data_IF_432770097655
#
_entry.id   IF_432770097655
#
_cell.length_a   1.000
_cell.length_b   1.000
_cell.length_c   1.000
_cell.angle_alpha   90.00
_cell.angle_beta   90.00
_cell.angle_gamma   90.00
#
_symmetry.space_group_name_H-M   'P 1'
#
loop_
_entity.id
_entity.type
_entity.pdbx_description
1 polymer ?
#
# COMPACT_ATOMS: atom_id res chain seq x y z
N UNK A 1 16.94 24.43 0.19
CA UNK A 1 15.13 24.27 -0.15
C UNK A 1 15.19 24.44 -1.31
N UNK A 2 14.59 23.26 -1.79
CA UNK A 2 14.16 23.26 -3.58
C UNK A 2 12.49 23.29 -3.45
N UNK A 3 12.47 23.96 -4.41
CA UNK A 3 10.77 24.35 -4.92
C UNK A 3 10.54 23.47 -6.61
N UNK A 4 9.98 22.98 -7.11
CA UNK A 4 9.40 22.78 -8.30
C UNK A 4 8.09 23.42 -8.24
N UNK A 5 7.98 24.03 -9.43
CA UNK A 5 6.69 24.95 -10.06
C UNK A 5 6.63 24.30 -11.22
N UNK A 6 4.98 23.62 -11.26
CA UNK A 6 4.22 23.36 -12.67
C UNK A 6 2.81 24.38 -12.72
N UNK A 7 2.75 24.19 -13.91
CA UNK A 7 1.02 25.04 -14.16
C UNK A 7 0.43 24.42 -14.83
N UNK A 8 -0.87 24.25 -13.86
CA UNK A 8 -1.83 24.25 -13.68
C UNK A 8 -2.48 24.56 -15.16
N UNK A 9 -3.33 23.49 -15.70
CA UNK A 9 -4.24 23.85 -16.91
C UNK A 9 -5.47 24.85 -16.44
N UNK A 10 -5.93 25.63 -17.32
CA UNK A 10 -6.82 26.57 -17.22
C UNK A 10 -8.17 25.86 -16.97
N UNK A 11 -7.96 24.87 -17.77
CA UNK A 11 -9.52 23.66 -17.62
C UNK A 11 -9.62 23.25 -16.53
N UNK A 12 -8.87 23.08 -15.52
CA UNK A 12 -9.16 22.44 -14.29
C UNK A 12 -9.17 23.66 -12.89
N UNK A 13 -10.42 23.86 -12.52
CA UNK A 13 -10.32 24.82 -11.20
C UNK A 13 -9.77 24.13 -9.98
N UNK A 14 -8.56 24.77 -9.68
CA UNK A 14 -8.26 24.60 -8.21
C UNK A 14 -9.25 23.66 -7.10
N UNK A 15 -10.25 24.41 -7.40
CA UNK A 15 -11.90 24.04 -6.30
C UNK A 15 -12.24 22.69 -6.20
N UNK A 16 -11.88 22.47 -7.94
CA UNK A 16 -12.43 20.55 -8.29
C UNK A 16 -11.51 19.85 -8.24
N UNK A 17 -10.38 19.99 -7.58
CA UNK A 17 -9.10 19.28 -7.39
C UNK A 17 -8.64 19.40 -5.39
N UNK A 18 -9.29 19.04 -4.99
CA UNK A 18 -9.28 18.78 -3.68
C UNK A 18 -7.65 18.00 -2.72
N UNK A 19 -7.32 16.97 -4.29
CA UNK A 19 -6.68 16.11 -3.68
C UNK A 19 -4.92 16.83 -3.76
N UNK A 20 -5.15 18.08 -4.59
CA UNK A 20 -3.80 18.43 -4.96
C UNK A 20 -3.00 18.23 -3.57
N UNK A 21 -3.73 18.67 -2.89
CA UNK A 21 -2.68 19.05 -1.51
C UNK A 21 -1.92 17.87 -1.04
N UNK A 22 -2.51 16.58 -1.41
CA UNK A 22 -2.02 15.37 -1.11
C UNK A 22 -1.26 14.86 -2.26
N UNK A 23 -0.50 15.81 -2.86
CA UNK A 23 0.63 15.42 -3.74
C UNK A 23 2.29 15.28 -3.35
N UNK A 24 2.87 14.64 -3.88
CA UNK A 24 4.10 14.64 -2.78
C UNK A 24 5.09 14.37 -3.83
N UNK A 25 6.59 14.32 -3.36
CA UNK A 25 7.89 13.98 -4.42
C UNK A 25 8.18 12.92 -3.80
N UNK A 26 9.15 11.85 -5.19
CA UNK A 26 9.90 11.07 -4.48
C UNK A 26 10.88 11.23 -4.88
N UNK A 27 11.96 10.33 -5.18
CA UNK A 27 13.44 10.10 -5.15
C UNK A 27 13.29 8.76 -6.64
N UNK A 28 14.00 8.72 -7.57
CA UNK A 28 14.21 7.77 -8.48
C UNK A 28 14.16 6.48 -7.92
N UNK A 29 14.16 6.11 -6.18
CA UNK A 29 14.66 4.97 -5.68
C UNK A 29 13.00 4.63 -4.96
N UNK A 30 12.10 5.57 -5.71
CA UNK A 30 10.24 5.66 -5.06
C UNK A 30 10.43 6.03 -3.56
N UNK A 31 11.65 6.11 -2.55
CA UNK A 31 11.64 6.95 -1.35
C UNK A 31 10.51 8.37 -1.40
N UNK A 32 9.94 7.85 -0.66
CA UNK A 32 8.75 9.48 -0.52
C UNK A 32 9.46 10.29 0.32
N UNK A 33 9.66 11.64 -0.34
CA UNK A 33 9.81 12.68 0.54
C UNK A 33 9.02 13.88 1.33
N UNK A 34 9.21 14.10 2.61
CA UNK A 34 8.38 15.25 2.81
C UNK A 34 8.15 16.65 2.40
N UNK A 35 7.44 16.65 1.51
CA UNK A 35 6.72 17.86 0.53
C UNK A 35 5.67 18.40 1.11
N UNK A 36 5.52 19.80 0.86
CA UNK A 36 4.81 20.68 1.22
C UNK A 36 4.05 21.19 -0.28
N UNK A 37 3.14 21.35 -0.63
CA UNK A 37 2.29 21.22 -1.72
C UNK A 37 1.75 22.60 -1.31
N UNK A 38 1.78 24.03 -1.92
CA UNK A 38 1.09 25.32 -2.22
C UNK A 38 0.75 25.52 -3.74
N UNK A 39 -0.47 26.33 -3.56
CA UNK A 39 -1.02 26.78 -4.92
C UNK A 39 -1.22 28.31 -5.06
N UNK A 40 -0.57 28.70 -6.15
CA UNK A 40 -0.21 30.02 -6.26
C UNK A 40 -1.13 30.60 -7.51
N UNK A 41 -2.06 30.93 -7.83
CA UNK A 41 -3.06 31.16 -8.90
C UNK A 41 -3.04 29.91 -10.17
N UNK A 42 -2.05 29.74 -11.00
CA UNK A 42 -1.74 28.91 -12.05
C UNK A 42 -0.91 27.89 -11.80
N UNK A 43 -0.01 28.23 -10.55
CA UNK A 43 1.44 27.35 -10.11
C UNK A 43 1.13 26.47 -9.04
N UNK A 44 1.40 24.98 -9.21
CA UNK A 44 1.29 24.26 -8.28
C UNK A 44 3.30 24.49 -7.81
N UNK A 45 3.25 24.57 -6.66
CA UNK A 45 4.79 24.79 -5.52
C UNK A 45 4.51 23.76 -4.88
N UNK A 46 5.99 23.09 -4.99
CA UNK A 46 6.39 21.15 -4.31
C UNK A 46 7.77 21.85 -3.77
N UNK A 47 7.42 21.99 -2.19
CA UNK A 47 8.68 22.29 -1.37
C UNK A 47 9.45 21.40 -0.95
N UNK A 48 10.44 21.32 -0.76
CA UNK A 48 11.14 20.02 0.14
C UNK A 48 12.60 20.58 0.63
N UNK A 49 12.91 19.61 1.43
CA UNK A 49 14.37 20.05 1.85
C UNK A 49 15.86 19.87 0.86
N UNK A 50 15.42 18.93 -0.05
CA UNK A 50 16.58 19.03 -1.16
C UNK A 50 16.47 19.53 -2.44
N UNK A 51 16.98 20.10 -3.03
CA UNK A 51 17.34 20.30 -4.31
C UNK A 51 17.17 19.20 -5.51
N UNK A 52 17.37 18.10 -5.65
CA UNK A 52 17.32 16.73 -6.59
C UNK A 52 16.58 16.67 -6.89
N UNK A 53 17.06 15.97 -8.36
CA UNK A 53 15.93 15.65 -9.33
C UNK A 53 14.40 14.62 -9.00
N UNK A 54 13.36 14.84 -8.80
CA UNK A 54 12.49 14.09 -8.16
C UNK A 54 11.29 13.95 -9.46
N UNK A 55 10.48 12.90 -8.47
CA UNK A 55 8.80 12.42 -9.53
C UNK A 55 8.23 13.33 -8.50
N UNK A 56 7.28 14.13 -9.16
CA UNK A 56 6.15 14.72 -8.47
C UNK A 56 4.91 13.32 -8.89
N UNK A 57 4.12 12.83 -7.61
CA UNK A 57 3.04 12.17 -7.94
C UNK A 57 1.85 13.06 -7.25
N UNK A 58 0.60 12.55 -8.05
CA UNK A 58 -0.43 13.73 -7.81
C UNK A 58 -1.61 13.12 -8.29
N UNK A 59 -2.85 13.07 -7.58
CA UNK A 59 -4.22 12.96 -7.79
C UNK A 59 -4.69 13.53 -9.39
N UNK A 60 -5.03 12.66 -10.32
CA UNK A 60 -5.06 13.66 -11.73
C UNK A 60 -6.56 13.30 -12.47
N UNK A 61 -7.48 13.90 -12.94
CA UNK A 61 -8.68 13.42 -13.49
C UNK A 61 -8.02 12.70 -15.05
N UNK A 62 -8.89 11.69 -15.06
CA UNK A 62 -8.39 10.88 -16.13
C UNK A 62 -9.98 10.10 -16.56
N UNK A 63 -9.95 10.54 -17.95
CA UNK A 63 -11.20 9.64 -18.19
C UNK A 63 -11.34 8.47 -18.67
N UNK A 64 -12.42 7.85 -17.77
CA UNK A 64 -12.78 6.74 -17.25
C UNK A 64 -12.08 5.98 -15.98
N UNK A 65 -11.23 6.94 -15.89
CA UNK A 65 -10.14 5.94 -14.64
C UNK A 65 -11.04 7.06 -13.29
N UNK A 66 -11.19 7.99 -13.37
CA UNK A 66 -11.60 9.04 -11.87
C UNK A 66 -10.28 9.80 -11.81
N UNK A 67 -9.70 9.56 -10.31
CA UNK A 67 -8.83 10.78 -10.39
C UNK A 67 -7.45 9.36 -9.69
N UNK A 68 -6.60 9.08 -10.44
CA UNK A 68 -5.75 7.78 -9.96
C UNK A 68 -4.46 9.10 -9.57
N UNK A 69 -3.82 8.62 -8.52
CA UNK A 69 -2.83 9.19 -8.73
C UNK A 69 -1.57 9.02 -9.69
N UNK A 70 -1.13 9.75 -10.47
CA UNK A 70 -0.50 9.75 -11.82
C UNK A 70 1.51 10.39 -11.16
N UNK A 71 2.37 9.95 -11.68
CA UNK A 71 3.78 10.16 -11.32
C UNK A 71 4.44 10.56 -12.55
N UNK A 72 5.15 11.39 -12.70
CA UNK A 72 5.94 12.39 -13.54
C UNK A 72 7.31 11.40 -13.74
N UNK A 73 7.95 11.54 -14.95
CA UNK A 73 9.39 11.67 -15.05
C UNK A 73 10.17 12.42 -13.61
N UNK A 74 11.29 11.81 -13.50
CA UNK A 74 12.53 12.31 -12.96
C UNK A 74 12.53 13.68 -13.25
N UNK A 75 12.35 14.64 -12.94
CA UNK A 75 12.75 16.37 -13.27
C UNK A 75 13.43 16.87 -12.31
N UNK A 76 14.31 17.58 -12.86
CA UNK A 76 15.80 18.90 -11.93
C UNK A 76 14.70 19.67 -10.95
N UNK A 77 15.24 20.55 -10.75
CA UNK A 77 14.98 21.70 -10.62
C UNK A 77 15.10 22.73 -11.24
N UNK A 78 14.60 23.88 -11.71
CA UNK A 78 14.60 24.81 -13.04
C UNK A 78 13.87 25.94 -12.41
N UNK A 79 14.27 27.10 -13.09
CA UNK A 79 13.15 28.61 -12.95
C UNK A 79 11.66 28.52 -13.47
N UNK A 80 12.27 27.69 -14.58
CA UNK A 80 11.05 28.15 -15.48
C UNK A 80 9.70 27.31 -15.02
N UNK A 81 8.39 26.67 -14.80
CA UNK A 81 7.41 25.98 -14.72
C UNK A 81 7.43 25.29 -15.23
N UNK A 82 7.39 23.51 -15.54
CA UNK A 82 6.59 22.36 -15.94
C UNK A 82 5.36 22.75 -16.66
N UNK A 83 4.99 22.11 -17.82
CA UNK A 83 3.57 22.12 -17.44
C UNK A 83 3.08 20.57 -17.25
N UNK A 84 2.02 20.46 -16.45
CA UNK A 84 1.98 19.56 -15.29
C UNK A 84 1.42 18.03 -16.24
N UNK A 85 0.99 18.84 -17.09
CA UNK A 85 -0.36 17.04 -17.83
C UNK A 85 1.74 16.69 -18.91
N UNK A 86 1.79 17.69 -19.34
CA UNK A 86 2.91 17.10 -20.29
C UNK A 86 3.64 16.20 -19.18
N UNK A 87 4.12 16.63 -18.27
CA UNK A 87 5.05 15.74 -17.17
C UNK A 87 4.32 14.11 -16.85
N UNK A 88 2.99 14.39 -16.57
CA UNK A 88 2.08 13.25 -16.18
C UNK A 88 2.09 11.97 -17.70
N UNK A 89 1.58 12.99 -18.60
CA UNK A 89 1.85 12.00 -19.49
C UNK A 89 3.29 11.75 -19.85
N UNK A 90 4.40 12.06 -19.98
CA UNK A 90 5.73 11.51 -20.59
C UNK A 90 5.99 10.77 -19.16
N UNK A 91 5.44 10.47 -18.34
CA UNK A 91 5.74 9.58 -17.05
C UNK A 91 4.94 8.65 -16.94
N UNK A 92 3.64 8.42 -17.20
CA UNK A 92 2.39 7.44 -17.96
C UNK A 92 3.42 6.57 -19.16
N UNK A 93 3.73 7.10 -20.18
CA UNK A 93 4.05 6.52 -21.26
C UNK A 93 5.69 5.77 -21.09
N UNK A 94 6.62 6.63 -20.41
CA UNK A 94 7.90 5.94 -19.63
C UNK A 94 7.17 4.50 -19.08
N UNK A 95 6.83 4.80 -17.94
CA UNK A 95 6.20 3.67 -17.07
C UNK A 95 5.57 2.49 -17.49
N UNK A 96 4.36 3.16 -19.08
CA UNK A 96 4.05 1.78 -19.60
C UNK A 96 5.41 1.10 -20.67
N UNK A 97 5.97 1.67 -21.16
CA UNK A 97 6.86 1.70 -21.71
C UNK A 97 8.10 0.55 -21.27
N UNK A 98 8.54 0.87 -19.86
CA UNK A 98 9.59 -0.47 -19.19
C UNK A 98 8.61 -1.31 -18.66
N UNK A 99 7.29 -1.28 -18.20
CA UNK A 99 6.65 -2.62 -17.95
C UNK A 99 6.19 -3.30 -18.70
N UNK A 100 6.03 -3.10 -20.35
CA UNK A 100 5.83 -4.09 -21.36
C UNK A 100 7.09 -4.70 -22.19
N UNK A 101 8.35 -3.51 -21.93
CA UNK A 101 9.62 -4.03 -22.22
C UNK A 101 9.79 -5.54 -21.00
N UNK A 102 9.60 -5.22 -20.01
CA UNK A 102 10.26 -6.32 -18.85
C UNK A 102 9.05 -7.33 -19.10
N UNK A 103 7.98 -7.51 -19.46
CA UNK A 103 6.64 -8.52 -19.16
C UNK A 103 7.22 -8.93 -20.71
N UNK A 104 7.43 -8.02 -21.66
CA UNK A 104 7.95 -9.20 -22.91
C UNK A 104 9.26 -9.78 -22.84
N UNK A 105 9.93 -9.27 -22.01
CA UNK A 105 11.56 -10.57 -21.92
C UNK A 105 11.21 -11.87 -21.11
N UNK A 106 10.28 -11.54 -20.27
CA UNK A 106 9.49 -12.42 -19.43
C UNK A 106 8.45 -13.55 -20.16
N UNK A 107 8.47 -13.49 -21.49
CA UNK A 107 7.45 -14.17 -22.46
C UNK A 107 6.29 -13.71 -23.03
N UNK A 108 5.27 -12.59 -22.31
CA UNK A 108 4.35 -11.99 -22.03
C UNK A 108 4.08 -11.68 -23.88
N UNK A 109 2.74 -12.13 -24.38
CA UNK A 109 2.37 -12.07 -25.83
C UNK A 109 1.62 -10.43 -25.30
N UNK A 110 1.75 -9.89 -26.39
CA UNK A 110 1.33 -8.33 -26.78
C UNK A 110 -0.15 -8.95 -27.22
N UNK A 111 -1.25 -8.43 -26.77
CA UNK A 111 -2.55 -8.30 -27.70
C UNK A 111 -2.55 -6.80 -28.79
N UNK A 112 -3.23 -7.43 -30.00
CA UNK A 112 -3.04 -6.44 -31.15
C UNK A 112 -3.58 -5.09 -30.73
N UNK A 113 -4.30 -5.39 -30.37
CA UNK A 113 -5.24 -3.74 -29.63
C UNK A 113 -4.36 -3.14 -28.73
N UNK A 114 -3.32 -3.39 -28.21
CA UNK A 114 -2.18 -2.41 -27.56
C UNK A 114 -1.62 -1.71 -28.44
N UNK A 115 -0.59 -2.34 -29.64
CA UNK A 115 0.42 -1.31 -30.60
C UNK A 115 -0.64 0.24 -30.82
N UNK A 116 -2.02 0.09 -31.30
CA UNK A 116 -2.76 1.09 -32.01
C UNK A 116 -2.71 2.12 -30.65
N UNK A 117 -3.27 1.81 -29.43
CA UNK A 117 -3.24 2.84 -28.18
C UNK A 117 -2.07 3.49 -27.96
N UNK A 118 -0.89 2.66 -27.73
CA UNK A 118 0.71 3.01 -27.75
C UNK A 118 0.83 4.35 -28.68
N UNK A 119 0.78 3.84 -30.07
CA UNK A 119 1.49 4.94 -30.54
C UNK A 119 0.76 5.85 -30.76
N UNK A 120 -0.60 6.13 -30.62
CA UNK A 120 -1.59 7.19 -30.21
C UNK A 120 -1.14 7.90 -29.02
N UNK A 121 -1.00 7.62 -28.18
CA UNK A 121 -0.55 8.36 -27.11
C UNK A 121 1.01 8.73 -27.37
N UNK A 122 2.27 8.53 -28.04
CA UNK A 122 2.92 8.93 -28.59
C UNK A 122 3.20 9.97 -29.35
N UNK A 123 2.27 9.76 -30.19
CA UNK A 123 1.85 10.78 -31.39
C UNK A 123 1.35 11.92 -30.47
N UNK A 124 0.42 11.71 -29.99
CA UNK A 124 -0.39 12.82 -29.13
C UNK A 124 0.88 13.37 -28.19
N UNK A 125 1.32 12.43 -27.43
CA UNK A 125 2.53 13.37 -26.57
C UNK A 125 3.42 14.02 -27.34
N UNK A 126 4.17 14.05 -28.11
CA UNK A 126 4.93 14.28 -29.94
C UNK A 126 4.87 15.80 -29.65
N UNK A 127 3.49 15.52 -30.38
CA UNK A 127 2.83 17.22 -30.65
C UNK A 127 2.35 17.77 -29.23
N UNK A 128 2.25 17.45 -28.66
CA UNK A 128 2.04 18.43 -27.01
C UNK A 128 3.70 19.21 -26.75
N UNK A 129 3.93 18.17 -27.17
CA UNK A 129 5.95 18.79 -26.75
C UNK A 129 6.13 19.90 -27.76
N UNK A 130 6.14 19.63 -29.02
CA UNK A 130 6.15 20.50 -29.80
C UNK A 130 5.42 21.88 -29.70
N UNK A 131 4.41 21.73 -29.04
CA UNK A 131 3.34 23.14 -29.06
C UNK A 131 3.49 23.69 -27.60
N UNK A 132 4.58 23.49 -26.42
CA UNK A 132 4.50 24.23 -25.33
C UNK A 132 4.67 25.60 -25.65
N UNK A 133 5.01 25.95 -26.29
CA UNK A 133 5.08 27.46 -26.95
C UNK A 133 3.45 28.24 -26.15
N UNK A 134 2.27 27.06 -26.50
CA UNK A 134 1.21 27.26 -25.89
C UNK A 134 0.26 26.32 -24.74
N UNK A 135 0.65 26.93 -24.03
CA UNK A 135 0.38 25.57 -22.65
C UNK A 135 -0.75 25.27 -22.88
N UNK A 136 -1.86 26.06 -23.23
CA UNK A 136 -3.51 25.61 -23.13
C UNK A 136 -3.65 24.50 -24.07
N UNK A 137 -3.19 24.50 -25.55
CA UNK A 137 -2.62 23.56 -26.30
C UNK A 137 -2.12 22.16 -26.13
N UNK A 138 -1.26 22.80 -25.67
CA UNK A 138 -0.23 21.58 -25.20
C UNK A 138 -0.54 20.64 -23.73
N UNK A 139 -1.60 21.70 -23.10
CA UNK A 139 -1.78 20.31 -21.92
C UNK A 139 -3.12 19.82 -22.74
N UNK A 140 -3.71 19.95 -23.47
CA UNK A 140 -4.80 19.76 -24.03
C UNK A 140 -4.60 18.31 -24.60
N UNK A 141 -3.67 18.16 -25.30
CA UNK A 141 -2.81 17.11 -26.06
C UNK A 141 -2.17 16.37 -25.40
N UNK A 142 -1.58 16.62 -24.34
CA UNK A 142 -1.05 15.74 -23.23
C UNK A 142 -1.93 14.95 -22.35
N UNK A 143 -3.25 15.39 -22.06
CA UNK A 143 -4.15 15.21 -21.24
C UNK A 143 -5.01 13.75 -22.26
N UNK A 144 -5.20 14.00 -23.60
CA UNK A 144 -5.71 13.20 -24.41
C UNK A 144 -4.44 12.20 -24.47
N UNK A 145 -3.15 12.16 -24.99
CA UNK A 145 -1.92 11.57 -24.89
C UNK A 145 -2.18 10.06 -23.75
N UNK A 146 -2.15 11.23 -22.14
CA UNK A 146 -2.55 10.73 -21.21
C UNK A 146 -3.47 9.45 -20.94
N UNK A 147 -4.85 9.98 -21.45
CA UNK A 147 -5.70 9.22 -21.20
C UNK A 147 -5.22 7.73 -22.37
N UNK A 148 -4.77 7.67 -23.89
CA UNK A 148 -4.73 6.97 -23.94
C UNK A 148 -3.78 5.66 -23.94
N UNK A 149 -2.76 6.76 -23.21
CA UNK A 149 -1.77 5.65 -22.08
C UNK A 149 -2.53 4.95 -20.82
N UNK A 150 -2.99 5.63 -20.85
CA UNK A 150 -4.19 5.08 -19.28
C UNK A 150 -5.15 3.65 -20.02
N UNK A 151 -5.56 4.01 -21.09
CA UNK A 151 -6.10 2.69 -21.52
C UNK A 151 -5.37 1.88 -22.09
N UNK A 152 -4.34 2.05 -22.98
CA UNK A 152 -3.31 1.03 -22.82
C UNK A 152 -2.48 0.46 -21.58
N UNK A 153 -2.55 1.01 -20.63
CA UNK A 153 -2.11 0.71 -19.43
C UNK A 153 -2.90 -0.28 -18.88
N UNK A 154 -4.25 -0.24 -18.87
CA UNK A 154 -5.22 -0.91 -18.21
C UNK A 154 -5.39 -2.66 -19.31
N UNK A 155 -5.34 -1.96 -20.47
CA UNK A 155 -5.45 -3.53 -21.78
C UNK A 155 -4.36 -4.54 -21.38
N UNK A 156 -3.11 -3.76 -21.11
CA UNK A 156 -1.85 -4.62 -21.23
C UNK A 156 -1.60 -5.27 -19.74
N UNK A 157 -1.98 -4.48 -18.42
CA UNK A 157 -2.23 -5.03 -17.50
C UNK A 157 -3.02 -6.35 -17.13
N UNK A 158 -4.19 -5.94 -17.94
CA UNK A 158 -5.27 -7.66 -17.58
C UNK A 158 -4.54 -8.37 -18.86
N UNK A 159 -4.33 -8.38 -19.50
CA UNK A 159 -4.06 -9.45 -20.69
C UNK A 159 -2.51 -10.15 -20.12
N UNK A 160 -1.39 -9.24 -19.44
CA UNK A 160 -0.46 -9.87 -18.51
C UNK A 160 -1.15 -11.14 -17.29
N UNK A 161 -1.98 -10.20 -16.28
CA UNK A 161 -2.53 -11.18 -15.37
C UNK A 161 -3.36 -12.10 -15.80
N UNK A 162 -3.80 -12.07 -17.30
CA UNK A 162 -4.52 -13.32 -17.47
C UNK A 162 -3.77 -14.20 -18.26
N UNK A 163 -2.68 -13.72 -19.03
CA UNK A 163 -1.67 -14.84 -19.23
C UNK A 163 -0.86 -15.22 -18.05
N UNK A 164 -0.56 -14.99 -17.26
CA UNK A 164 -0.20 -15.32 -15.84
C UNK A 164 -0.88 -16.57 -14.97
N UNK A 165 -2.41 -16.00 -15.14
CA UNK A 165 -3.37 -16.84 -14.30
C UNK A 165 -3.04 -18.09 -15.02
N UNK A 166 -3.83 -18.17 -16.77
CA UNK A 166 -3.26 -18.97 -17.69
C UNK A 166 -2.17 -20.21 -17.59
N UNK A 167 -1.26 -19.41 -17.18
CA UNK A 167 0.34 -20.33 -17.10
C UNK A 167 -0.05 -20.93 -15.50
N UNK A 168 -0.43 -20.57 -14.63
CA UNK A 168 -0.52 -21.15 -13.35
C UNK A 168 -1.43 -22.42 -13.24
N UNK A 169 -2.82 -22.01 -14.13
CA UNK A 169 -3.89 -23.29 -13.89
C UNK A 169 -3.46 -24.56 -14.74
N UNK A 170 -1.97 -23.87 -15.84
CA UNK A 170 -1.68 -25.33 -16.19
C UNK A 170 -0.85 -26.14 -15.20
N UNK A 171 -0.22 -25.22 -14.42
CA UNK A 171 0.99 -25.83 -13.38
C UNK A 171 -0.03 -26.41 -12.50
N UNK A 172 -0.92 -26.05 -11.85
CA UNK A 172 -1.83 -26.00 -10.29
C UNK A 172 -3.76 -26.05 -11.38
N UNK A 173 -4.25 -27.21 -11.01
CA UNK A 173 -5.74 -27.14 -11.47
C UNK A 173 -6.23 -26.24 -10.18
N UNK A 174 -6.14 -26.24 -9.36
CA UNK A 174 -6.55 -25.49 -7.69
C UNK A 174 -4.99 -24.16 -7.65
N UNK A 175 -5.58 -22.81 -7.70
CA UNK A 175 -4.51 -22.37 -7.44
C UNK A 175 -4.26 -22.31 -5.48
N UNK A 176 -2.79 -22.13 -5.13
CA UNK A 176 -3.22 -22.43 -3.75
C UNK A 176 -2.37 -20.65 -3.27
N UNK A 177 -4.22 -20.03 -3.54
CA UNK A 177 -4.11 -19.08 -3.23
C UNK A 177 -5.86 -18.98 -2.45
N UNK A 178 -6.09 -18.01 -1.15
CA UNK A 178 -7.21 -18.31 -0.34
C UNK A 178 -8.44 -17.17 -0.77
N UNK A 179 -9.17 -17.10 -1.19
CA UNK A 179 -9.87 -15.53 -1.11
C UNK A 179 -10.60 -15.87 0.83
N UNK A 180 -10.28 -14.83 1.05
CA UNK A 180 -10.98 -14.85 2.80
C UNK A 180 -11.22 -13.97 3.28
N UNK A 181 -11.81 -13.37 4.10
CA UNK A 181 -12.72 -12.37 4.92
C UNK A 181 -12.40 -12.44 6.55
N UNK A 182 -12.42 -11.16 6.58
CA UNK A 182 -12.66 -10.86 8.54
C UNK A 182 -14.26 -11.17 9.12
N UNK A 183 -14.40 -11.83 10.11
CA UNK A 183 -15.63 -12.27 10.35
C UNK A 183 -16.09 -10.53 11.22
N UNK A 184 -14.89 -9.91 11.41
CA UNK A 184 -15.49 -8.56 12.69
C UNK A 184 -14.98 -8.93 14.16
N UNK A 185 -15.80 -7.81 14.91
CA UNK A 185 -15.70 -8.11 16.09
C UNK A 185 -16.89 -8.17 16.84
N UNK A 186 -17.89 -9.02 15.76
CA UNK A 186 -19.13 -9.86 16.72
C UNK A 186 -19.35 -11.08 15.92
N UNK A 187 -20.27 -11.62 16.54
CA UNK A 187 -20.76 -13.28 16.23
C UNK A 187 -22.22 -12.79 15.10
N UNK A 188 -21.24 -13.75 13.83
CA UNK A 188 -22.34 -13.53 13.09
C UNK A 188 -23.38 -14.72 12.89
N UNK A 189 -24.79 -13.91 12.30
CA UNK A 189 -25.82 -15.18 12.66
C UNK A 189 -25.76 -16.07 11.72
N UNK A 190 -26.14 -17.43 12.14
CA UNK A 190 -26.11 -18.67 11.19
C UNK A 190 -26.45 -18.38 9.58
N UNK A 191 -27.41 -17.81 9.24
CA UNK A 191 -28.03 -17.96 7.34
C UNK A 191 -26.63 -16.57 6.97
N UNK A 192 -25.83 -15.44 7.86
CA UNK A 192 -24.54 -14.84 7.50
C UNK A 192 -22.94 -15.85 7.40
N UNK A 193 -23.21 -16.72 8.42
CA UNK A 193 -21.73 -18.02 8.16
C UNK A 193 -21.92 -19.10 7.01
N UNK A 194 -23.61 -19.21 7.11
CA UNK A 194 -23.64 -20.12 5.77
C UNK A 194 -23.51 -19.15 4.10
N UNK A 195 -23.45 -18.31 4.00
CA UNK A 195 -23.48 -17.41 2.77
C UNK A 195 -21.68 -16.83 2.70
N UNK A 196 -21.01 -16.74 3.91
CA UNK A 196 -19.88 -16.77 4.52
C UNK A 196 -18.84 -17.80 4.00
N UNK A 197 -19.41 -18.88 4.61
CA UNK A 197 -18.92 -20.39 3.81
C UNK A 197 -18.96 -20.96 2.59
N UNK A 198 -19.58 -20.31 1.45
CA UNK A 198 -19.86 -20.33 0.15
C UNK A 198 -18.78 -19.39 -0.58
N UNK A 199 -18.73 -18.25 -0.19
CA UNK A 199 -17.40 -18.01 -1.24
C UNK A 199 -16.55 -17.46 -0.68
N UNK A 200 -16.32 -17.70 0.73
CA UNK A 200 -14.67 -17.71 1.40
C UNK A 200 -13.88 -18.82 1.80
N UNK A 201 -12.88 -19.32 1.28
CA UNK A 201 -12.24 -20.47 1.51
C UNK A 201 -11.17 -19.84 3.01
N UNK A 202 -10.71 -18.58 2.93
CA UNK A 202 -10.02 -18.17 4.23
C UNK A 202 -10.90 -17.49 5.05
N UNK A 203 -10.56 -17.15 6.66
CA UNK A 203 -11.20 -16.41 7.53
C UNK A 203 -10.40 -15.55 7.91
N UNK A 204 -10.72 -14.70 8.80
CA UNK A 204 -9.27 -13.30 9.27
C UNK A 204 -10.42 -13.61 10.68
N UNK A 205 -9.72 -14.21 12.16
CA UNK A 205 -10.56 -13.62 13.28
C UNK A 205 -9.93 -12.33 14.07
N UNK A 206 -10.62 -11.72 13.77
CA UNK A 206 -9.99 -10.33 14.89
C UNK A 206 -9.42 -10.44 16.08
N UNK A 207 -8.05 -10.84 16.67
CA UNK A 207 -7.96 -10.41 17.65
C UNK A 207 -6.82 -9.67 18.66
N UNK A 208 -7.38 -8.34 18.15
CA UNK A 208 -6.55 -7.26 18.60
C UNK A 208 -6.50 -6.63 20.25
N UNK A 209 -5.55 -6.62 20.60
CA UNK A 209 -5.12 -6.40 21.82
C UNK A 209 -6.21 -5.65 22.85
N UNK A 210 -6.34 -4.48 22.13
CA UNK A 210 -7.59 -3.47 22.72
C UNK A 210 -9.14 -4.36 23.08
N UNK A 211 -9.41 -5.19 22.63
CA UNK A 211 -10.60 -5.88 22.13
C UNK A 211 -10.60 -7.47 23.19
N UNK A 212 -9.49 -7.61 23.28
CA UNK A 212 -9.11 -8.97 23.93
C UNK A 212 -8.62 -8.39 25.34
N UNK A 213 -8.06 -7.13 25.71
CA UNK A 213 -7.74 -6.83 27.42
C UNK A 213 -7.57 -5.32 27.20
N UNK A 214 -9.66 -4.94 27.34
CA UNK A 214 -9.83 -3.20 27.68
C UNK A 214 -8.75 -2.73 28.67
N UNK A 215 -8.83 -3.60 29.38
CA UNK A 215 -8.79 -3.21 31.39
C UNK A 215 -7.69 -4.37 31.56
N UNK A 216 -6.76 -3.72 32.12
CA UNK A 216 -5.54 -4.53 32.50
C UNK A 216 -5.90 -5.77 33.41
N UNK A 217 -5.23 -7.04 32.51
CA UNK A 217 -5.82 -8.25 33.34
C UNK A 217 -7.33 -8.93 33.12
N UNK A 218 -8.10 -8.08 32.23
CA UNK A 218 -9.27 -8.86 32.06
C UNK A 218 -9.22 -9.32 30.70
N UNK A 219 -9.11 -10.23 30.73
CA UNK A 219 -8.91 -11.70 29.32
C UNK A 219 -10.50 -11.90 28.65
N UNK A 220 -10.63 -10.98 27.51
CA UNK A 220 -12.04 -11.46 26.74
C UNK A 220 -11.81 -12.35 25.43
N UNK A 221 -12.04 -13.81 25.78
CA UNK A 221 -11.90 -15.11 24.68
C UNK A 221 -13.26 -15.05 23.77
N UNK A 222 -14.16 -14.79 24.46
CA UNK A 222 -15.19 -15.86 24.08
C UNK A 222 -15.99 -15.19 22.91
N UNK A 223 -15.83 -14.12 22.03
CA UNK A 223 -16.18 -13.93 20.59
C UNK A 223 -14.99 -14.60 19.81
N UNK A 224 -13.72 -14.63 19.94
CA UNK A 224 -12.65 -14.92 19.11
C UNK A 224 -12.61 -16.65 19.04
N UNK A 225 -12.81 -17.19 20.64
CA UNK A 225 -12.94 -18.47 20.55
C UNK A 225 -14.54 -18.98 19.52
N UNK A 226 -14.99 -18.50 19.72
CA UNK A 226 -16.66 -19.10 18.77
C UNK A 226 -16.26 -18.91 17.34
N UNK A 227 -15.68 -17.88 17.35
CA UNK A 227 -15.80 -17.49 15.47
C UNK A 227 -14.25 -18.71 15.28
N UNK A 228 -13.29 -18.90 16.13
CA UNK A 228 -12.18 -20.25 15.36
C UNK A 228 -12.68 -21.36 15.41
N UNK A 229 -13.50 -22.40 16.68
CA UNK A 229 -14.52 -22.92 16.50
C UNK A 229 -15.18 -23.14 15.25
N UNK A 230 -15.76 -22.88 14.81
CA UNK A 230 -16.79 -22.31 13.58
C UNK A 230 -15.49 -22.37 12.64
N UNK A 231 -15.06 -21.81 12.75
CA UNK A 231 -14.16 -21.53 11.04
C UNK A 231 -13.42 -23.14 10.84
N UNK A 232 -12.74 -23.35 12.09
CA UNK A 232 -11.88 -24.99 12.06
C UNK A 232 -13.27 -25.88 11.73
N UNK A 233 -14.26 -26.15 12.84
CA UNK A 233 -15.60 -27.28 12.56
C UNK A 233 -15.75 -26.80 10.38
N UNK A 234 -15.79 -25.73 9.92
CA UNK A 234 -16.20 -25.59 8.60
C UNK A 234 -14.38 -25.77 7.60
N UNK A 235 -13.80 -26.17 8.21
CA UNK A 235 -12.37 -26.30 7.45
C UNK A 235 -11.90 -25.25 6.92
N UNK A 236 -12.20 -23.87 7.16
CA UNK A 236 -11.71 -22.96 6.59
C UNK A 236 -10.02 -22.50 7.35
N UNK A 237 -9.25 -21.62 5.98
CA UNK A 237 -8.12 -21.55 6.50
C UNK A 237 -7.76 -20.44 7.34
N UNK A 238 -7.60 -20.54 8.89
CA UNK A 238 -7.82 -19.48 9.80
C UNK A 238 -6.67 -18.63 9.69
N UNK A 239 -6.54 -17.31 9.76
CA UNK A 239 -5.79 -16.53 10.33
C UNK A 239 -6.00 -15.70 11.09
N UNK A 240 -5.27 -15.73 12.79
CA UNK A 240 -5.56 -14.86 14.07
C UNK A 240 -4.96 -13.53 14.17
N UNK A 241 -5.24 -12.43 14.00
CA UNK A 241 -5.04 -11.10 14.35
C UNK A 241 -5.57 -10.35 13.51
N UNK A 242 -5.10 -8.71 13.44
CA UNK A 242 -4.05 -8.62 14.37
C UNK A 242 -3.81 -8.42 15.59
N UNK A 243 -2.94 -8.75 15.75
CA UNK A 243 -2.34 -8.79 17.32
C UNK A 243 -2.61 -7.77 17.96
N UNK A 244 -1.38 -7.32 17.75
CA UNK A 244 -0.87 -5.65 17.65
C UNK A 244 -1.36 -4.29 16.79
N UNK A 245 -2.10 -3.70 16.64
CA UNK A 245 -2.67 -2.93 15.94
C UNK A 245 -1.54 -1.13 16.26
N UNK A 246 -0.62 -0.33 15.80
CA UNK A 246 0.15 0.46 15.97
C UNK A 246 -0.92 1.97 15.16
N UNK A 247 -1.81 2.04 14.67
CA UNK A 247 -2.44 3.24 14.57
C UNK A 247 -3.41 3.87 15.92
N UNK A 248 -3.59 5.17 15.61
CA UNK A 248 -4.24 5.86 16.97
C UNK A 248 -4.92 5.33 17.41
N UNK A 249 -4.87 4.89 19.10
CA UNK A 249 -6.20 4.02 19.09
C UNK A 249 -6.20 2.60 19.07
N UNK A 250 -5.07 2.09 18.37
CA UNK A 250 -5.51 0.40 18.18
C UNK A 250 -4.99 -0.78 19.14
N UNK A 251 -4.23 0.18 20.41
CA UNK A 251 -3.46 -0.66 21.58
C UNK A 251 -4.34 -0.19 22.74
N UNK A 252 -4.64 -1.34 23.80
CA UNK A 252 -5.55 -0.72 24.74
C UNK A 252 -5.40 0.08 25.48
N UNK A 253 -6.27 1.09 26.17
CA UNK A 253 -5.89 2.55 26.76
C UNK A 253 -5.05 2.51 28.09
N UNK A 254 -5.01 1.46 28.63
CA UNK A 254 -4.48 1.53 29.47
C UNK A 254 -2.83 1.39 29.33
N UNK A 255 -2.66 1.06 28.27
CA UNK A 255 -0.83 1.16 28.13
C UNK A 255 -0.56 2.71 27.82
N UNK A 256 -1.29 3.53 27.97
CA UNK A 256 -0.94 4.93 27.88
C UNK A 256 -0.18 5.31 28.86
N UNK A 257 -0.19 5.06 30.64
CA UNK A 257 0.19 5.15 31.53
C UNK A 257 1.63 4.72 31.39
N UNK A 258 2.23 3.82 30.50
CA UNK A 258 3.61 3.21 30.59
C UNK A 258 4.21 3.82 28.83
N UNK A 259 3.64 4.84 28.40
CA UNK A 259 4.12 5.25 26.67
C UNK A 259 5.71 5.72 27.19
N UNK A 260 5.96 6.41 28.60
CA UNK A 260 7.44 6.44 28.79
C UNK A 260 7.91 5.49 29.04
N UNK A 261 7.93 4.80 29.43
CA UNK A 261 8.60 3.04 29.96
C UNK A 261 8.68 2.38 29.08
N UNK A 262 9.47 2.57 27.82
CA UNK A 262 9.76 1.61 26.79
C UNK A 262 10.06 -0.20 27.34
N UNK A 263 10.79 -0.02 28.58
CA UNK A 263 11.02 -1.72 28.49
C UNK A 263 9.99 -2.31 29.77
N UNK A 264 9.36 -2.04 30.04
CA UNK A 264 7.78 -2.40 30.22
C UNK A 264 6.63 -2.87 29.04
N UNK A 265 6.82 -1.41 28.26
CA UNK A 265 5.83 -1.70 27.09
C UNK A 265 6.18 -2.94 26.76
N UNK A 266 7.88 -2.83 26.12
CA UNK A 266 8.35 -4.25 25.58
C UNK A 266 7.81 -5.37 25.79
N UNK A 267 7.82 -5.82 27.48
CA UNK A 267 7.28 -7.20 28.25
C UNK A 267 6.01 -7.04 27.81
N UNK A 268 4.85 -6.37 28.58
CA UNK A 268 3.34 -6.04 28.25
C UNK A 268 3.38 -6.75 26.77
N UNK A 269 4.24 -5.97 25.96
CA UNK A 269 4.03 -6.70 24.15
C UNK A 269 3.80 -8.23 24.33
N UNK A 270 5.12 -8.47 24.56
CA UNK A 270 5.71 -9.53 24.41
C UNK A 270 4.79 -10.59 25.47
N UNK A 271 4.48 -10.71 26.24
CA UNK A 271 3.70 -11.48 27.21
C UNK A 271 2.73 -11.60 26.91
N UNK A 272 1.58 -10.68 26.03
CA UNK A 272 0.37 -10.55 25.06
C UNK A 272 0.30 -11.91 24.23
N UNK A 273 1.21 -11.25 23.08
CA UNK A 273 1.67 -12.17 22.09
C UNK A 273 1.79 -13.59 22.37
N UNK A 274 2.74 -13.81 22.99
CA UNK A 274 3.27 -14.97 24.17
C UNK A 274 2.15 -16.13 24.40
N UNK A 275 1.60 -15.45 25.13
CA UNK A 275 0.01 -15.82 25.66
C UNK A 275 -0.96 -16.40 24.57
N UNK A 276 -1.17 -15.45 23.58
CA UNK A 276 -2.41 -15.16 22.37
C UNK A 276 -1.79 -16.24 21.91
N UNK A 277 -0.85 -16.55 20.82
CA UNK A 277 -0.23 -17.55 20.80
C UNK A 277 -0.28 -19.37 21.20
N UNK A 278 0.37 -19.08 22.67
CA UNK A 278 0.54 -20.47 23.05
C UNK A 278 -1.19 -20.99 23.44
N UNK A 279 -2.18 -19.86 23.61
CA UNK A 279 -3.71 -20.13 23.66
C UNK A 279 -4.13 -21.16 22.61
N UNK A 280 -3.68 -20.96 21.25
CA UNK A 280 -4.51 -21.31 20.36
C UNK A 280 -2.93 -22.23 19.24
N UNK A 281 -2.00 -22.61 20.17
CA UNK A 281 -1.57 -23.79 19.75
C UNK A 281 -2.12 -25.10 19.33
N UNK A 282 -1.70 -25.54 17.90
CA UNK A 282 -2.07 -26.85 17.20
C UNK A 282 -3.29 -26.11 16.79
N UNK A 283 -4.11 -25.23 17.50
CA UNK A 283 -5.70 -25.07 16.89
C UNK A 283 -5.35 -23.91 15.45
N UNK A 284 -4.12 -23.25 15.49
CA UNK A 284 -4.18 -22.05 14.68
C UNK A 284 -2.48 -21.82 14.13
N UNK A 285 -2.50 -21.50 13.08
CA UNK A 285 -1.11 -21.60 12.27
C UNK A 285 -0.59 -20.42 11.25
N UNK A 286 -1.32 -19.59 11.34
CA UNK A 286 -1.20 -18.08 10.53
C UNK A 286 -1.39 -17.16 11.53
N UNK A 287 -0.64 -16.52 11.88
CA UNK A 287 -1.02 -15.21 12.95
C UNK A 287 -0.51 -13.63 11.92
N UNK A 288 -1.57 -12.78 12.11
CA UNK A 288 -1.05 -11.25 12.08
C UNK A 288 -0.49 -10.89 13.65
N UNK A 289 0.59 -10.68 13.58
CA UNK A 289 1.24 -10.10 15.00
C UNK A 289 1.39 -8.80 14.87
N UNK A 290 1.61 -7.90 13.90
CA UNK A 290 1.20 -6.79 14.01
C UNK A 290 1.38 -5.68 12.26
N UNK A 291 0.18 -4.78 12.91
CA UNK A 291 -0.14 -4.03 11.75
C UNK A 291 -0.18 -2.38 12.01
N UNK A 292 0.73 -2.01 10.83
CA UNK A 292 0.62 -0.36 11.09
C UNK A 292 1.54 0.05 11.40
N UNK A 293 2.51 -0.75 11.95
CA UNK A 293 3.77 -0.38 12.46
C UNK A 293 4.69 0.47 11.56
N UNK A 294 4.65 0.62 10.91
CA UNK A 294 5.17 1.30 9.67
C UNK A 294 5.13 3.00 9.62
N UNK A 295 3.68 3.13 9.08
CA UNK A 295 3.00 4.23 9.43
C UNK A 295 2.54 4.51 11.30
N UNK A 296 2.62 3.97 12.34
CA UNK A 296 2.15 3.85 13.93
C UNK A 296 1.20 4.95 14.11
N UNK A 297 1.28 5.34 15.45
CA UNK A 297 0.57 6.50 16.00
C UNK A 297 -0.02 6.08 17.20
N UNK A 298 0.54 4.80 17.97
CA UNK A 298 -0.04 4.57 19.22
C UNK A 298 0.90 4.89 20.19
N UNK A 299 0.84 5.25 21.40
CA UNK A 299 1.55 5.57 22.57
C UNK A 299 3.37 6.68 22.62
N UNK A 300 2.77 7.51 21.14
CA UNK A 300 3.78 8.22 20.65
C UNK A 300 4.80 7.47 20.34
N UNK A 301 5.02 6.27 20.12
CA UNK A 301 6.35 5.19 19.99
C UNK A 301 7.35 6.02 18.71
N UNK A 302 8.23 6.38 18.96
CA UNK A 302 9.12 6.45 17.30
C UNK A 302 9.33 5.43 16.20
N UNK A 303 9.77 5.32 15.53
CA UNK A 303 9.53 4.51 14.31
C UNK A 303 10.47 3.43 14.93
N UNK A 304 11.79 3.55 15.28
CA UNK A 304 12.90 2.99 15.99
C UNK A 304 12.50 2.02 17.04
N UNK A 305 11.71 2.77 17.64
CA UNK A 305 10.79 1.87 19.23
C UNK A 305 9.84 0.87 18.34
N UNK A 306 9.13 1.52 17.44
CA UNK A 306 8.20 0.36 16.83
C UNK A 306 8.78 -0.52 16.16
N UNK A 307 10.04 -0.42 15.55
CA UNK A 307 10.93 -1.38 14.71
C UNK A 307 10.79 -2.34 15.70
N UNK A 308 12.06 -2.28 16.79
CA UNK A 308 12.36 -2.79 17.93
C UNK A 308 11.39 -3.73 18.50
N UNK A 309 10.30 -3.31 18.72
CA UNK A 309 9.05 -3.80 19.41
C UNK A 309 8.27 -4.77 18.47
N UNK A 310 8.20 -4.70 17.36
CA UNK A 310 7.78 -5.93 16.41
C UNK A 310 8.73 -6.80 15.69
N UNK A 311 10.41 -6.52 16.21
CA UNK A 311 11.28 -7.51 16.16
C UNK A 311 10.81 -8.38 17.31
N UNK A 312 10.76 -8.06 18.31
CA UNK A 312 10.61 -8.48 19.73
C UNK A 312 9.40 -9.37 20.17
N UNK A 313 8.26 -8.78 19.44
CA UNK A 313 7.20 -10.04 19.52
C UNK A 313 6.86 -10.79 18.71
N UNK A 314 7.91 -11.05 17.52
CA UNK A 314 7.88 -11.79 15.94
C UNK A 314 8.50 -12.85 17.34
N UNK A 315 9.86 -12.39 17.55
CA UNK A 315 10.72 -13.47 18.53
C UNK A 315 10.05 -14.24 19.88
N UNK A 316 9.12 -13.85 20.64
CA UNK A 316 8.10 -14.03 21.36
C UNK A 316 6.92 -15.21 21.08
N UNK A 317 6.26 -14.58 19.88
CA UNK A 317 5.44 -15.76 18.94
C UNK A 317 6.16 -16.97 18.33
N UNK A 318 7.45 -16.60 17.93
CA UNK A 318 8.22 -18.53 17.65
C UNK A 318 8.34 -18.98 17.98
N UNK A 319 8.97 -18.73 19.89
CA UNK A 319 9.19 -19.12 20.91
C UNK A 319 7.83 -19.75 21.54
N UNK A 320 6.96 -19.45 21.61
CA UNK A 320 5.39 -19.70 21.77
C UNK A 320 4.92 -20.98 21.05
N UNK A 321 5.15 -20.75 19.84
CA UNK A 321 4.71 -22.10 18.28
C UNK A 321 5.32 -21.71 17.35
N UNK A 322 7.11 -22.86 17.33
CA UNK A 322 7.65 -22.95 16.70
C UNK A 322 6.90 -23.26 15.23
N UNK A 323 5.94 -23.83 15.20
CA UNK A 323 5.52 -23.90 13.60
C UNK A 323 4.50 -22.72 13.11
N UNK A 324 4.47 -21.75 14.00
CA UNK A 324 3.83 -20.83 13.29
C UNK A 324 4.05 -19.68 11.99
N UNK A 325 3.15 -19.44 11.16
CA UNK A 325 3.44 -18.85 10.11
C UNK A 325 2.90 -16.99 10.56
N UNK A 326 4.11 -16.20 10.16
CA UNK A 326 3.97 -15.00 11.64
C UNK A 326 4.12 -14.30 10.12
N UNK A 327 3.00 -13.67 10.31
CA UNK A 327 2.75 -12.09 9.33
C UNK A 327 3.09 -10.32 10.14
N UNK A 328 3.34 -9.67 9.22
CA UNK A 328 3.21 -8.43 9.84
C UNK A 328 2.30 -7.71 8.33
N UNK A 329 1.45 -6.78 9.25
CA UNK A 329 0.26 -5.91 7.88
C UNK A 329 1.55 -4.54 7.92
N UNK A 330 1.12 -4.09 6.40
CA UNK A 330 2.16 -2.70 6.18
C UNK A 330 1.16 -2.15 5.64
N UNK A 331 0.93 -0.98 6.23
CA UNK A 331 0.31 -0.09 6.03
C UNK A 331 0.67 1.23 4.78
N UNK A 332 -0.13 1.32 3.86
CA UNK A 332 0.07 2.36 2.59
C UNK A 332 1.40 1.94 2.02
N UNK A 333 1.27 1.05 1.24
CA UNK A 333 2.67 0.28 1.29
C UNK A 333 3.31 1.36 -0.12
N UNK A 334 2.66 2.12 -0.30
CA UNK A 334 3.31 3.33 -1.66
C UNK A 334 3.85 4.10 -0.88
N UNK A 335 3.66 4.72 0.12
CA UNK A 335 4.89 5.40 1.52
C UNK A 335 4.41 6.47 1.21
N UNK A 336 2.95 7.14 0.95
CA UNK A 336 2.10 8.23 1.09
C UNK A 336 2.44 8.65 2.39
N UNK A 337 1.82 8.20 3.25
CA UNK A 337 2.03 9.07 4.79
C UNK A 337 3.97 9.64 5.17
N UNK A 338 4.72 9.16 4.42
CA UNK A 338 5.90 10.05 4.29
C UNK A 338 5.90 11.31 3.63
N UNK A 339 5.07 11.41 3.35
CA UNK A 339 5.50 12.78 2.63
C UNK A 339 4.59 14.32 3.68
N UNK A 340 3.90 13.53 4.72
CA UNK A 340 3.53 14.52 5.63
C UNK A 340 3.88 14.50 7.51
N UNK A 341 4.89 13.36 7.62
CA UNK A 341 5.27 12.34 8.90
C UNK A 341 6.90 13.10 9.08
N UNK A 342 7.54 12.62 9.97
CA UNK A 342 8.69 12.97 10.21
C UNK A 342 9.30 11.17 10.44
N UNK A 343 8.63 10.44 9.04
CA UNK A 343 9.15 9.04 8.93
C UNK A 343 10.58 9.16 7.93
N UNK A 344 11.14 8.24 8.56
CA UNK A 344 12.40 7.91 7.74
C UNK A 344 12.62 6.62 7.08
N UNK A 345 12.28 5.73 7.47
CA UNK A 345 11.90 4.65 7.24
C UNK A 345 10.85 4.57 5.84
N UNK A 346 10.63 4.01 4.49
CA UNK A 346 10.05 3.94 3.40
C UNK A 346 9.37 2.63 4.32
N UNK A 347 8.01 2.12 3.61
CA UNK A 347 7.17 1.23 3.92
C UNK A 347 8.13 -0.39 3.75
N UNK A 348 8.77 -0.41 2.35
CA UNK A 348 9.75 -1.66 2.01
C UNK A 348 10.96 -1.58 3.22
N UNK A 349 11.31 -0.53 3.37
CA UNK A 349 12.35 -0.24 4.32
C UNK A 349 12.64 -0.56 5.64
N UNK A 350 10.97 -0.93 6.11
CA UNK A 350 10.70 -0.81 7.11
C UNK A 350 10.30 -2.62 7.41
N UNK A 351 10.31 -2.72 6.53
CA UNK A 351 10.18 -4.69 6.30
C UNK A 351 11.29 -5.11 6.17
N UNK A 352 12.38 -4.58 5.64
CA UNK A 352 13.37 -5.46 4.91
C UNK A 352 14.17 -5.58 6.19
N UNK A 353 14.54 -4.16 6.76
CA UNK A 353 14.98 -4.54 8.09
C UNK A 353 14.59 -5.41 9.41
N UNK A 354 13.35 -6.08 9.10
CA UNK A 354 13.24 -7.01 9.87
C UNK A 354 13.39 -8.07 9.72
N UNK A 355 13.08 -8.41 8.20
CA UNK A 355 14.00 -10.03 7.22
C UNK A 355 15.65 -9.60 7.74
N UNK A 356 15.84 -8.36 7.60
CA UNK A 356 17.50 -8.70 8.12
C UNK A 356 17.59 -8.79 9.88
N UNK A 357 17.02 -8.44 9.97
CA UNK A 357 16.93 -8.69 11.93
C UNK A 357 16.88 -10.14 12.18
N UNK A 358 16.42 -10.69 10.94
CA UNK A 358 16.10 -12.13 11.33
C UNK A 358 14.93 -12.77 12.27
N UNK A 359 13.69 -11.34 12.50
CA UNK A 359 12.76 -11.71 12.52
C UNK A 359 12.61 -12.93 11.38
N UNK A 360 11.42 -13.60 11.98
CA UNK A 360 11.01 -14.87 11.74
C UNK A 360 9.65 -15.02 10.79
N UNK A 361 9.95 -14.09 9.88
CA UNK A 361 8.67 -13.39 9.08
C UNK A 361 8.17 -14.58 8.22
N UNK A 362 6.84 -15.12 7.97
CA UNK A 362 6.44 -15.84 7.33
C UNK A 362 5.97 -15.16 5.75
N UNK A 363 5.58 -14.05 5.91
CA UNK A 363 4.88 -13.58 5.21
C UNK A 363 4.69 -11.99 5.45
N UNK A 364 4.62 -11.09 4.37
CA UNK A 364 3.77 -9.94 4.47
C UNK A 364 2.31 -9.08 4.24
N UNK A 365 1.59 -8.55 5.09
CA UNK A 365 0.32 -8.54 4.38
C UNK A 365 0.34 -6.77 3.63
N UNK A 366 0.18 -6.28 2.89
CA UNK A 366 0.03 -5.16 2.32
C UNK A 366 -1.71 -4.41 2.31
N UNK A 367 -1.73 -3.84 3.60
CA UNK A 367 -3.11 -3.36 3.48
C UNK A 367 -3.07 -1.75 2.73
N UNK A 368 -3.68 -2.37 1.49
CA UNK A 368 -4.40 -0.96 0.43
C UNK A 368 -5.98 -0.48 1.17
N UNK A 369 -6.05 0.85 1.61
CA UNK A 369 -7.29 1.06 1.98
C UNK A 369 -7.27 2.36 1.14
N UNK A 370 -8.04 2.39 0.13
CA UNK A 370 -8.56 3.30 -0.81
C UNK A 370 -9.99 4.04 -0.72
N UNK A 371 -8.95 5.28 -0.75
CA UNK A 371 -10.40 6.60 -0.29
C UNK A 371 -10.41 7.44 0.89
N UNK A 372 -9.83 6.71 1.85
CA UNK A 372 -9.56 6.87 3.54
C UNK A 372 -9.17 8.12 3.37
N UNK A 373 -9.05 9.10 4.39
CA UNK A 373 -9.11 10.26 4.62
C UNK A 373 -8.82 10.16 6.16
N UNK A 374 -7.36 10.97 7.37
CA UNK A 374 -6.28 10.91 6.28
C UNK A 374 -5.52 9.57 6.30
N UNK A 375 -6.09 8.89 6.74
CA UNK A 375 -4.81 7.08 6.41
C UNK A 375 -5.15 6.42 5.55
N UNK A 376 -5.36 6.58 4.36
CA UNK A 376 -5.30 5.43 3.76
C UNK A 376 -4.54 6.09 1.81
N UNK A 377 -4.11 5.19 1.26
CA UNK A 377 -3.78 5.46 -0.12
C UNK A 377 -4.71 6.53 -0.99
N UNK A 378 -4.12 7.33 -1.70
CA UNK A 378 -5.10 7.39 -3.11
C UNK A 378 -5.27 5.93 -4.21
N UNK A 379 -6.17 6.65 -4.90
CA UNK A 379 -6.07 5.28 -5.87
C UNK A 379 -5.35 5.17 -6.85
N UNK A 380 -4.79 3.80 -7.15
CA UNK A 380 -4.27 3.80 -8.44
C UNK A 380 -4.59 3.06 -9.72
N UNK A 381 -3.65 3.27 -11.20
CA UNK A 381 -4.34 2.30 -12.15
C UNK A 381 -3.50 0.79 -11.81
N UNK A 382 -3.95 -0.07 -12.30
CA UNK A 382 -3.79 -1.70 -12.39
C UNK A 382 -2.36 -1.68 -12.47
N UNK A 383 -1.28 -0.61 -13.43
CA UNK A 383 0.05 -0.91 -13.59
C UNK A 383 0.50 -0.63 -12.66
N UNK A 384 0.26 0.45 -12.27
CA UNK A 384 0.86 0.73 -10.76
C UNK A 384 1.37 -0.04 -9.35
N UNK A 385 -0.20 -0.84 -8.92
CA UNK A 385 -0.29 -1.79 -8.96
C UNK A 385 0.53 -2.53 -9.17
N UNK A 386 0.44 -3.33 -10.18
CA UNK A 386 1.08 -4.37 -10.63
C UNK A 386 2.77 -4.34 -10.20
N UNK A 387 3.00 -2.94 -10.46
CA UNK A 387 4.52 -2.41 -9.99
C UNK A 387 4.65 -2.49 -8.68
N UNK A 388 3.89 -2.37 -7.89
CA UNK A 388 4.21 -2.37 -6.49
C UNK A 388 4.09 -3.18 -5.80
N UNK A 389 3.62 -4.77 -6.47
CA UNK A 389 3.68 -6.15 -5.93
C UNK A 389 5.13 -6.41 -6.50
N UNK A 390 5.48 -6.42 -7.80
CA UNK A 390 6.85 -6.64 -8.21
C UNK A 390 7.73 -5.82 -7.40
N UNK A 391 7.94 -4.81 -6.51
CA UNK A 391 8.80 -4.11 -5.94
C UNK A 391 9.07 -4.58 -4.66
N UNK A 392 7.46 -5.19 -4.15
CA UNK A 392 7.61 -5.81 -2.85
C UNK A 392 7.96 -6.99 -2.71
N UNK A 393 7.64 -8.05 -4.01
CA UNK A 393 8.46 -8.98 -4.10
C UNK A 393 9.98 -9.03 -4.32
N UNK A 394 10.83 -8.34 -3.97
CA UNK A 394 12.12 -7.64 -3.97
C UNK A 394 12.65 -8.46 -2.51
N UNK A 395 11.64 -8.49 -1.90
CA UNK A 395 11.60 -8.65 -0.61
C UNK A 395 12.07 -10.36 -0.29
N UNK A 396 11.66 -11.14 -0.91
CA UNK A 396 12.26 -12.50 -1.21
C UNK A 396 11.20 -13.41 -0.68
N UNK A 397 10.28 -12.89 0.14
CA UNK A 397 8.96 -13.38 0.87
C UNK A 397 7.52 -13.47 1.15
N UNK A 398 6.56 -14.46 0.95
CA UNK A 398 4.99 -13.88 0.35
C UNK A 398 4.33 -12.88 0.77
#
# INVERSE_FOLDING_TARGET
MGVMQFVIPSWLPVADWPEAHRGFLSAPDQSVWPTRIDIDGSLLLCRRMSNDSSKLSIAWPVAGFGRPVLTTASLPERSEPYLLVVELARGKIVQLRNQVATWQSGNMQVPPEFPPLQRSAQQLFARAVAQQDDPNVASLLAQQALEQACLAADLITRSYASQRLQFRHRQYPQLPTSLGCSLGDTLLATPQLEQFGQVFSGVAVPMQWRCIEPVEGELHWEIPQAQVDWAIANKHLVRGGPLLDFSPNGLPPWLEQWSGDFFNLQSFFCDFVETTVSKYQGQLRIWEIAARANSGGALGLSEENRLTLVARVLEAARRADDDAQLLIRIDQPWGDYQARGQHKLAPLHFADALVRAGAALSGINLEIAIGYSPSGSASRDLLDFSRLIDFWSLLSIP
#
